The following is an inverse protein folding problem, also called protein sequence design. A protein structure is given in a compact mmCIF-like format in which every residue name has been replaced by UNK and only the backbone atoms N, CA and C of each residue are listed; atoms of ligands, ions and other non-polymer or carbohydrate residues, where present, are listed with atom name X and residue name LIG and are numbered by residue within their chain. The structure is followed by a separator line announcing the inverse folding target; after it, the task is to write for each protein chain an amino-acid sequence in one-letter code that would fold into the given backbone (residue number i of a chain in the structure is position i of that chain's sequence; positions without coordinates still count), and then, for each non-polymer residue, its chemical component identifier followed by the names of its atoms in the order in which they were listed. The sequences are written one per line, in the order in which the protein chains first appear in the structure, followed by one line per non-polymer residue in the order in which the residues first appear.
data_IF_593662975230
#
_entry.id   IF_593662975230
#
_cell.length_a   1.000
_cell.length_b   1.000
_cell.length_c   1.000
_cell.angle_alpha   90.00
_cell.angle_beta   90.00
_cell.angle_gamma   90.00
#
_symmetry.space_group_name_H-M   'P 1'
#
loop_
_entity.id
_entity.type
_entity.pdbx_description
1 polymer ?
#
# COMPACT_ATOMS: atom_id res chain seq x y z
N UNK A 1 -8.93 -17.78 -0.36
CA UNK A 1 -8.74 -16.24 -0.29
C UNK A 1 -7.34 -16.57 -0.56
N UNK A 2 -7.20 -15.45 -1.47
CA UNK A 2 -5.78 -16.10 -1.84
C UNK A 2 -4.80 -15.51 -0.69
N UNK A 3 -4.97 -14.21 -0.41
CA UNK A 3 -4.32 -13.94 0.92
C UNK A 3 -3.93 -14.80 1.91
N UNK A 4 -5.13 -15.43 2.50
CA UNK A 4 -3.93 -16.27 3.25
C UNK A 4 -3.56 -17.60 3.41
N UNK A 5 -4.19 -18.42 2.10
CA UNK A 5 -3.37 -19.41 1.81
C UNK A 5 -1.88 -18.88 1.38
N UNK A 6 -1.68 -18.22 -0.05
CA UNK A 6 -0.84 -18.61 -0.90
C UNK A 6 0.19 -17.28 0.12
N UNK A 7 -0.73 -16.67 0.91
CA UNK A 7 0.75 -15.59 1.25
C UNK A 7 0.97 -16.18 2.06
N UNK A 8 1.57 -17.40 2.49
CA UNK A 8 2.61 -17.64 3.03
C UNK A 8 3.02 -17.31 3.03
N UNK A 9 3.45 -17.17 2.69
CA UNK A 9 4.62 -16.76 2.83
C UNK A 9 4.22 -16.24 4.08
N UNK A 10 3.54 -14.94 3.78
CA UNK A 10 3.19 -14.68 5.22
C UNK A 10 2.47 -15.30 5.44
N UNK A 11 2.27 -15.72 6.33
CA UNK A 11 1.68 -16.44 6.90
C UNK A 11 0.36 -15.52 7.11
N UNK A 12 -0.81 -15.49 7.92
CA UNK A 12 -1.25 -14.66 8.00
C UNK A 12 -1.60 -14.29 9.53
N UNK A 13 -1.19 -14.80 9.95
CA UNK A 13 -0.67 -14.53 11.04
C UNK A 13 0.60 -13.38 11.19
N UNK A 14 1.00 -12.87 10.08
CA UNK A 14 1.99 -11.86 10.07
C UNK A 14 1.56 -10.56 10.12
N UNK A 15 1.54 -9.91 11.71
CA UNK A 15 1.06 -8.66 11.95
C UNK A 15 1.54 -8.01 11.43
N UNK A 16 2.63 -7.74 10.56
CA UNK A 16 2.96 -6.53 9.56
C UNK A 16 2.37 -6.29 8.45
N UNK A 17 1.14 -7.30 8.17
CA UNK A 17 0.29 -7.00 7.29
C UNK A 17 -0.96 -6.31 8.13
N UNK A 18 -1.23 -5.20 7.40
CA UNK A 18 -2.85 -5.08 7.54
C UNK A 18 -3.78 -5.21 7.57
N UNK A 19 -4.72 -5.01 8.11
CA UNK A 19 -5.93 -5.31 7.73
C UNK A 19 -6.63 -4.80 6.64
N UNK A 20 -7.54 -5.93 5.64
CA UNK A 20 -7.46 -5.65 4.21
C UNK A 20 -8.42 -4.20 3.91
N UNK A 21 -8.31 -3.48 3.32
CA UNK A 21 -9.19 -2.40 3.51
C UNK A 21 -9.99 -2.30 1.58
N UNK A 22 -10.50 -3.26 2.02
CA UNK A 22 -11.11 -3.84 0.65
C UNK A 22 -10.53 -4.51 -0.01
N UNK A 23 -9.88 -4.22 -1.37
CA UNK A 23 -9.33 -5.71 -1.89
C UNK A 23 -7.61 -5.64 -1.59
N UNK A 24 -7.13 -4.40 -1.09
CA UNK A 24 -6.09 -4.42 -1.04
C UNK A 24 -5.56 -4.50 0.14
N UNK A 25 -4.17 -5.18 0.53
CA UNK A 25 -3.80 -5.13 1.71
C UNK A 25 -2.45 -4.29 1.04
N UNK A 26 -2.14 -3.66 2.47
CA UNK A 26 -0.59 -2.74 2.44
C UNK A 26 0.39 -3.26 4.13
N UNK A 27 1.47 -3.17 3.55
CA UNK A 27 2.70 -3.56 4.37
C UNK A 27 3.50 -2.54 4.34
N UNK A 28 4.43 -2.22 4.99
CA UNK A 28 5.79 -1.99 4.91
C UNK A 28 7.18 -2.99 4.96
N UNK A 29 7.72 -2.87 4.23
CA UNK A 29 8.78 -4.09 3.85
C UNK A 29 9.30 -3.56 5.02
N UNK A 30 10.92 -5.26 5.42
CA UNK A 30 11.26 -5.66 6.53
C UNK A 30 12.10 -4.01 6.65
N UNK A 31 13.02 -3.70 5.90
CA UNK A 31 13.57 -2.51 6.05
C UNK A 31 12.81 -1.35 6.10
N UNK A 32 11.63 -1.16 5.58
CA UNK A 32 10.39 -0.12 5.93
C UNK A 32 10.54 1.08 4.93
N UNK A 33 11.58 0.38 3.56
CA UNK A 33 11.95 1.32 2.88
C UNK A 33 10.88 0.99 1.66
N UNK A 34 9.90 -0.07 1.47
CA UNK A 34 9.08 0.11 0.46
C UNK A 34 7.91 0.12 1.11
N UNK A 35 6.56 0.80 0.90
CA UNK A 35 5.31 0.08 1.00
C UNK A 35 4.76 -1.03 0.00
N UNK A 36 4.55 -1.96 0.76
CA UNK A 36 3.75 -2.78 0.06
C UNK A 36 2.43 -3.65 -0.45
N UNK A 37 2.03 -3.51 -1.63
CA UNK A 37 0.37 -3.39 -2.12
C UNK A 37 0.31 -4.91 -2.14
N UNK A 38 -0.52 -5.53 -1.84
CA UNK A 38 -1.24 -7.31 -2.37
C UNK A 38 -2.55 -6.72 -2.62
N UNK A 39 -2.84 -7.19 -3.83
CA UNK A 39 -4.15 -7.35 -4.25
C UNK A 39 -4.91 -8.60 -4.79
N UNK A 40 -6.22 -8.81 -4.63
CA UNK A 40 -6.36 -10.42 -5.15
C UNK A 40 -6.49 -10.82 -6.69
N UNK A 41 -5.88 -11.58 -6.54
CA UNK A 41 -5.51 -12.53 -8.10
C UNK A 41 -3.81 -12.43 -8.39
N UNK A 42 -3.34 -12.20 -6.95
CA UNK A 42 -1.85 -12.22 -7.38
C UNK A 42 -1.03 -12.33 -5.93
N UNK A 43 -0.15 -13.18 -5.91
CA UNK A 43 0.77 -13.31 -4.55
C UNK A 43 1.91 -12.44 -4.57
N UNK A 44 1.89 -11.71 -5.55
CA UNK A 44 3.27 -10.58 -5.76
C UNK A 44 3.06 -9.27 -5.40
N UNK A 45 3.68 -8.76 -4.14
CA UNK A 45 3.11 -7.32 -3.81
C UNK A 45 3.79 -5.89 -4.37
N UNK A 46 2.89 -5.39 -4.92
CA UNK A 46 3.78 -4.28 -5.80
C UNK A 46 3.95 -3.26 -4.59
N UNK A 47 5.40 -2.85 -5.02
CA UNK A 47 6.22 -2.21 -4.15
C UNK A 47 6.02 -0.76 -4.37
N UNK A 48 5.86 0.38 -3.59
CA UNK A 48 6.36 2.08 -4.03
C UNK A 48 7.52 2.10 -3.12
N UNK A 49 8.60 2.51 -3.64
CA UNK A 49 9.86 2.65 -2.98
C UNK A 49 9.91 3.97 -2.68
N UNK A 50 10.03 4.33 -0.80
CA UNK A 50 9.81 5.67 -0.24
C UNK A 50 10.66 6.34 -0.62
N UNK A 51 12.01 6.47 -1.71
CA UNK A 51 12.80 7.33 -1.81
C UNK A 51 12.18 7.89 -3.35
N UNK A 52 10.97 7.26 -3.66
CA UNK A 52 10.98 7.63 -5.15
C UNK A 52 9.51 8.54 -4.93
N UNK A 53 9.35 8.60 -3.36
CA UNK A 53 8.12 9.31 -3.07
C UNK A 53 8.20 10.46 -1.84
N UNK A 54 9.30 11.44 -2.34
CA UNK A 54 10.15 12.20 -1.55
C UNK A 54 9.16 13.61 -1.19
N UNK A 55 8.24 13.58 -2.00
CA UNK A 55 7.60 14.60 -1.94
C UNK A 55 6.32 14.81 -2.30
N UNK A 56 5.21 15.62 -2.19
CA UNK A 56 3.87 15.38 -2.19
C UNK A 56 3.84 15.20 -3.37
N UNK A 57 4.04 16.19 -4.23
CA UNK A 57 3.56 16.10 -5.80
C UNK A 57 4.20 14.75 -5.92
N UNK A 58 5.35 14.26 -5.55
CA UNK A 58 5.58 12.46 -6.11
C UNK A 58 4.15 11.46 -5.73
N UNK A 59 3.77 12.21 -4.68
CA UNK A 59 2.19 11.11 -4.38
C UNK A 59 1.61 11.09 -5.15
N UNK A 60 1.14 12.59 -5.39
CA UNK A 60 0.37 12.95 -6.44
C UNK A 60 0.16 12.13 -8.05
N UNK A 61 1.54 11.74 -8.11
CA UNK A 61 2.02 11.13 -9.69
C UNK A 61 1.26 9.93 -9.21
N UNK A 62 1.94 9.49 -8.18
CA UNK A 62 1.98 8.07 -7.65
C UNK A 62 0.42 7.68 -8.00
N UNK A 63 -0.31 8.36 -7.11
CA UNK A 63 -1.93 8.11 -7.12
C UNK A 63 -2.44 8.11 -8.46
N UNK A 64 -2.49 9.09 -9.19
CA UNK A 64 -2.65 8.77 -10.41
C UNK A 64 -1.97 7.56 -11.56
N UNK A 65 -1.13 7.16 -11.30
CA UNK A 65 -0.45 5.70 -12.15
C UNK A 65 -1.41 4.82 -11.31
N UNK A 66 -1.49 4.51 -9.55
CA UNK A 66 -2.26 3.68 -9.48
C UNK A 66 -3.84 3.77 -9.71
N UNK A 67 -4.46 4.72 -9.73
CA UNK A 67 -5.67 4.79 -10.27
C UNK A 67 -6.58 4.65 -11.30
N UNK A 68 -5.47 4.19 -11.87
CA UNK A 68 -5.42 3.93 -13.36
C UNK A 68 -5.39 2.34 -13.58
N UNK A 69 -5.47 1.84 -12.14
CA UNK A 69 -4.86 0.03 -12.16
C UNK A 69 -6.43 0.01 -11.78
N UNK A 70 -6.90 -1.49 -12.02
CA UNK A 70 -8.28 -1.50 -11.90
C UNK A 70 -8.84 -2.45 -10.08
N UNK A 71 -8.16 -2.58 -9.91
CA UNK A 71 -7.77 -3.00 -8.30
C UNK A 71 -7.56 -1.98 -7.63
N UNK A 72 -6.99 -0.83 -7.99
CA UNK A 72 -6.87 0.10 -7.06
C UNK A 72 -7.82 1.37 -7.12
N UNK A 73 -8.94 1.48 -5.66
CA UNK A 73 -9.93 1.96 -5.21
C UNK A 73 -9.64 3.12 -4.65
N UNK A 74 -10.79 4.12 -4.29
CA UNK A 74 -10.61 5.26 -3.81
C UNK A 74 -10.51 4.86 -2.09
N UNK A 75 -10.78 4.11 -2.00
CA UNK A 75 -10.49 3.31 -0.30
C UNK A 75 -8.93 3.45 -0.40
N UNK A 76 -7.92 2.20 -1.71
CA UNK A 76 -7.16 2.12 -1.51
C UNK A 76 -6.14 3.31 -1.72
N UNK A 77 -6.48 4.35 -2.52
CA UNK A 77 -6.36 5.51 -2.69
C UNK A 77 -6.02 6.43 -1.21
N UNK A 78 -7.24 6.13 -0.38
CA UNK A 78 -7.26 7.07 0.98
C UNK A 78 -5.90 6.50 1.79
N UNK A 79 -5.83 5.06 2.13
CA UNK A 79 -4.84 4.04 2.73
C UNK A 79 -3.60 4.44 2.27
N UNK A 80 -3.08 4.86 0.60
CA UNK A 80 -1.89 4.66 0.34
C UNK A 80 -1.33 6.48 0.95
N UNK A 81 -2.31 7.16 0.74
CA UNK A 81 -2.08 8.43 1.58
C UNK A 81 -1.59 9.02 2.98
N UNK A 82 -2.48 7.96 3.30
CA UNK A 82 -2.54 8.40 4.89
C UNK A 82 -1.12 7.79 4.92
N UNK A 83 -0.30 6.71 4.95
CA UNK A 83 0.56 5.70 5.39
C UNK A 83 1.57 6.57 4.61
N UNK A 84 1.62 7.32 3.78
CA UNK A 84 2.84 7.35 3.05
C UNK A 84 3.14 9.20 3.64
N UNK A 85 2.19 9.78 3.89
CA UNK A 85 2.31 11.22 4.86
C UNK A 85 2.60 11.11 6.18
N UNK A 86 2.21 9.70 6.67
CA UNK A 86 2.50 9.81 7.98
C UNK A 86 4.02 8.98 7.73
N UNK A 87 4.49 8.74 7.26
CA UNK A 87 6.00 8.16 7.20
C UNK A 87 6.71 8.95 6.72
N UNK A 88 5.77 9.72 5.91
CA UNK A 88 7.11 10.67 5.58
C UNK A 88 7.03 12.34 6.45
N UNK A 89 5.87 12.20 7.61
CA UNK A 89 6.12 13.15 8.09
C UNK A 89 5.14 14.52 7.51
N UNK A 90 4.22 14.30 6.52
CA UNK A 90 3.94 15.36 5.96
C UNK A 90 2.36 15.70 6.76
N UNK A 91 2.00 16.49 7.06
CA UNK A 91 0.34 16.54 7.63
C UNK A 91 -0.38 16.63 6.67
N UNK A 92 -1.23 16.01 7.18
CA UNK A 92 -2.30 15.29 5.90
C UNK A 92 -3.93 15.39 6.91
N UNK A 93 -4.56 15.91 6.68
CA UNK A 93 -6.50 16.10 7.22
C UNK A 93 -7.00 15.79 6.34
N UNK A 94 -7.84 14.94 6.40
CA UNK A 94 -8.44 14.35 5.35
C UNK A 94 -10.08 14.87 5.34
N UNK A 95 -10.47 14.95 4.70
CA UNK A 95 -11.76 16.02 4.32
C UNK A 95 -13.25 15.43 5.19
#
# INVERSE_FOLDING_TARGET
MIFDASFQGGKPEDERWLPPQGPVAFKWSDDGEELLLLHPGTSWPYPIELDRVSTPLHLIGWLDHMLAKTWFDGRAARKLISMICDRQGWEYHGI
#
